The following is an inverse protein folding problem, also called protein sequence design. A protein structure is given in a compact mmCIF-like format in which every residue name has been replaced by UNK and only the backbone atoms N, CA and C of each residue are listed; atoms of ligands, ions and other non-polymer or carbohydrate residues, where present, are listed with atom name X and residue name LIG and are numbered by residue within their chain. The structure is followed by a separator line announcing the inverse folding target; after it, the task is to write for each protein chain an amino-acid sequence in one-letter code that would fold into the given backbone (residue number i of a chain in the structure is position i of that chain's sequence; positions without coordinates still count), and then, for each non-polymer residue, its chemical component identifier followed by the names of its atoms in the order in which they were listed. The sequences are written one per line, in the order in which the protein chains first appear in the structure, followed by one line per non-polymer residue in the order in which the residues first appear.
data_IF_889875598126
#
_entry.id   IF_889875598126
#
_cell.length_a   1.000
_cell.length_b   1.000
_cell.length_c   1.000
_cell.angle_alpha   90.00
_cell.angle_beta   90.00
_cell.angle_gamma   90.00
#
_symmetry.space_group_name_H-M   'P 1'
#
loop_
_entity.id
_entity.type
_entity.pdbx_description
1 polymer ?
#
# COMPACT_ATOMS: atom_id res chain seq x y z
N UNK A 1 20.58 -8.86 -14.32
CA UNK A 1 19.33 -8.44 -13.75
C UNK A 1 19.00 -8.23 -12.30
N UNK A 2 19.02 -6.94 -12.10
CA UNK A 2 19.09 -6.37 -10.87
C UNK A 2 17.97 -7.00 -9.40
N UNK A 3 17.33 -7.64 -10.08
CA UNK A 3 16.76 -8.52 -8.84
C UNK A 3 17.12 -9.44 -8.21
N UNK A 4 18.10 -10.06 -8.67
CA UNK A 4 18.67 -11.07 -7.91
C UNK A 4 19.50 -10.45 -6.67
N UNK A 5 20.19 -9.08 -6.42
CA UNK A 5 20.45 -8.70 -5.74
C UNK A 5 19.59 -7.78 -4.33
N UNK A 6 17.77 -8.07 -4.46
CA UNK A 6 16.87 -7.73 -3.39
C UNK A 6 17.49 -8.17 -2.18
N UNK A 7 17.40 -9.69 -2.71
CA UNK A 7 17.20 -10.45 -1.35
C UNK A 7 18.22 -10.09 -0.28
N UNK A 8 19.39 -9.88 -1.15
CA UNK A 8 20.86 -9.56 -0.14
C UNK A 8 20.51 -7.90 0.94
N UNK A 9 19.54 -7.63 -0.28
CA UNK A 9 19.49 -5.72 0.24
C UNK A 9 18.65 -5.47 1.21
N UNK A 10 17.43 -6.73 1.43
CA UNK A 10 16.40 -6.70 2.00
C UNK A 10 16.94 -7.18 3.74
N UNK A 11 18.61 -7.57 3.87
CA UNK A 11 18.71 -7.99 5.09
C UNK A 11 19.49 -6.76 5.58
N UNK A 12 20.22 -5.67 4.76
CA UNK A 12 20.39 -4.67 5.16
C UNK A 12 20.14 -3.38 4.51
N UNK A 13 19.23 -3.04 4.63
CA UNK A 13 18.17 -1.53 3.91
C UNK A 13 18.88 -0.56 3.35
N UNK A 14 19.29 0.05 5.10
CA UNK A 14 20.55 1.11 4.50
C UNK A 14 21.59 0.83 3.23
N UNK A 15 21.96 -0.33 2.88
CA UNK A 15 22.41 -0.34 1.63
C UNK A 15 21.97 0.04 0.27
N UNK A 16 20.69 0.28 -0.20
CA UNK A 16 20.05 0.83 -0.75
C UNK A 16 20.52 1.39 -1.94
N UNK A 17 20.52 2.70 -1.39
CA UNK A 17 21.55 3.64 -1.89
C UNK A 17 22.69 3.43 -2.66
N UNK A 18 23.19 2.48 -1.79
CA UNK A 18 24.87 2.28 -2.58
C UNK A 18 24.85 0.99 -3.09
N UNK A 19 23.81 0.00 -3.69
CA UNK A 19 23.50 -0.79 -4.65
C UNK A 19 23.65 -0.62 -5.74
N UNK A 20 25.70 -0.37 -6.39
CA UNK A 20 25.54 -0.24 -7.66
C UNK A 20 24.79 -1.07 -8.71
N UNK A 21 24.08 -2.18 -8.35
CA UNK A 21 23.69 -3.55 -9.03
C UNK A 21 22.21 -2.54 -9.35
N UNK A 22 21.57 -1.67 -8.98
CA UNK A 22 20.27 -1.00 -9.01
C UNK A 22 20.06 0.65 -9.94
N UNK A 23 21.90 0.80 -9.83
CA UNK A 23 21.59 2.22 -10.29
C UNK A 23 21.46 2.12 -11.21
N UNK A 24 20.76 2.94 -12.72
CA UNK A 24 19.89 2.77 -14.01
C UNK A 24 19.34 1.98 -13.86
N UNK A 25 18.48 1.23 -13.25
CA UNK A 25 17.28 0.25 -13.33
C UNK A 25 16.13 1.61 -13.98
N UNK A 26 15.65 1.09 -15.25
CA UNK A 26 14.68 2.18 -15.44
C UNK A 26 13.43 1.00 -14.87
N UNK A 27 13.10 2.30 -13.77
CA UNK A 27 11.66 2.20 -13.02
C UNK A 27 10.85 2.79 -12.99
N UNK A 28 9.46 2.92 -13.32
CA UNK A 28 8.36 3.79 -13.39
C UNK A 28 8.55 4.96 -12.51
N UNK A 29 8.66 5.88 -12.65
CA UNK A 29 8.92 6.92 -11.74
C UNK A 29 8.09 6.88 -10.93
N UNK A 30 6.66 6.10 -10.60
CA UNK A 30 5.93 6.51 -9.47
C UNK A 30 6.92 5.03 -8.16
N UNK A 31 7.65 4.24 -8.56
CA UNK A 31 8.60 3.60 -7.56
C UNK A 31 9.46 4.78 -7.01
N UNK A 32 9.62 5.74 -7.48
CA UNK A 32 10.63 6.60 -7.02
C UNK A 32 9.51 7.48 -5.58
N UNK A 33 8.46 7.96 -6.02
CA UNK A 33 7.32 8.33 -5.52
C UNK A 33 7.17 7.53 -4.16
N UNK A 34 6.66 6.41 -4.62
CA UNK A 34 6.80 5.63 -3.38
C UNK A 34 7.74 5.73 -2.60
N UNK A 35 8.65 5.47 -3.13
CA UNK A 35 10.29 5.80 -1.50
C UNK A 35 10.20 6.74 -1.03
N UNK A 36 9.90 7.80 -1.75
CA UNK A 36 10.07 8.99 -0.80
C UNK A 36 9.21 9.04 0.32
N UNK A 37 7.51 8.81 -0.03
CA UNK A 37 6.32 8.69 0.80
C UNK A 37 6.73 7.37 2.06
N UNK A 38 6.85 6.64 1.67
CA UNK A 38 7.29 5.66 2.70
C UNK A 38 8.51 6.33 3.94
N UNK A 39 9.82 6.87 3.34
CA UNK A 39 10.77 7.20 3.74
C UNK A 39 10.56 8.43 4.50
N UNK A 40 9.37 8.82 4.30
CA UNK A 40 8.59 10.38 4.87
C UNK A 40 8.18 9.76 6.07
N UNK A 41 7.46 8.91 5.98
CA UNK A 41 6.53 7.94 6.93
C UNK A 41 7.61 7.21 8.00
N UNK A 42 8.21 6.42 7.57
CA UNK A 42 8.63 4.93 8.42
C UNK A 42 10.71 5.25 8.46
N UNK A 43 11.13 6.23 7.67
CA UNK A 43 12.76 6.42 7.69
C UNK A 43 13.10 4.62 7.30
N UNK A 44 14.19 4.01 7.81
CA UNK A 44 14.43 2.99 8.01
C UNK A 44 13.86 1.90 7.03
N UNK A 45 12.56 1.56 8.01
CA UNK A 45 11.72 1.08 8.18
C UNK A 45 10.77 1.22 6.71
N UNK A 46 10.54 2.09 6.24
CA UNK A 46 10.16 2.73 4.68
C UNK A 46 11.01 2.28 3.56
N UNK A 47 12.60 2.26 3.82
CA UNK A 47 13.40 1.62 2.96
C UNK A 47 13.24 0.31 3.22
N UNK A 48 13.12 -0.10 3.66
CA UNK A 48 12.58 -1.90 3.87
C UNK A 48 11.58 -2.28 3.11
N UNK A 49 9.97 -1.81 3.56
CA UNK A 49 9.04 -1.54 2.66
C UNK A 49 9.25 -1.47 1.10
N UNK A 50 10.24 -0.62 0.31
CA UNK A 50 10.15 -0.69 -0.67
C UNK A 50 10.90 -1.42 -1.23
N UNK A 51 12.12 -2.42 -0.59
CA UNK A 51 12.88 -3.51 -1.15
C UNK A 51 11.80 -4.94 -1.15
N UNK A 52 11.05 -4.79 -0.17
CA UNK A 52 9.98 -5.65 -0.39
C UNK A 52 9.01 -5.01 -1.78
N UNK A 53 8.48 -3.90 -2.31
CA UNK A 53 7.86 -3.83 -3.17
C UNK A 53 8.79 -4.08 -4.29
N UNK A 54 9.73 -3.54 -4.05
CA UNK A 54 10.59 -4.08 -5.45
C UNK A 54 10.61 -5.70 -5.35
N UNK A 55 10.90 -6.13 -4.69
CA UNK A 55 10.99 -8.25 -4.57
C UNK A 55 9.67 -8.59 -5.34
N UNK A 56 8.36 -7.74 -5.52
CA UNK A 56 7.69 -8.24 -6.15
C UNK A 56 7.16 -8.39 -7.50
N UNK A 57 8.55 -7.47 -8.50
CA UNK A 57 8.96 -7.80 -9.66
C UNK A 57 9.48 -9.54 -9.70
N UNK A 58 9.94 -10.02 -8.47
CA UNK A 58 10.31 -11.63 -8.60
C UNK A 58 9.19 -12.43 -9.95
N UNK A 59 8.08 -11.67 -9.14
CA UNK A 59 7.06 -12.84 -8.93
C UNK A 59 5.96 -12.27 -10.23
N UNK A 60 5.96 -10.18 -10.05
CA UNK A 60 4.87 -10.10 -10.64
C UNK A 60 5.65 -8.93 -11.71
N UNK A 61 4.12 -9.47 -12.66
CA UNK A 61 4.50 -8.35 -13.94
C UNK A 61 4.88 -6.65 -13.52
N UNK A 62 6.00 -6.25 -14.15
CA UNK A 62 6.06 -4.64 -13.60
C UNK A 62 4.95 -3.77 -13.81
N UNK A 63 4.19 -3.98 -14.74
CA UNK A 63 2.78 -3.39 -15.20
C UNK A 63 1.68 -3.65 -14.25
N UNK A 64 1.65 -3.98 -13.54
CA UNK A 64 1.12 -5.03 -12.43
C UNK A 64 1.13 -4.08 -10.92
N UNK A 65 2.40 -4.63 -10.86
CA UNK A 65 2.90 -3.87 -9.95
C UNK A 65 2.89 -1.99 -9.71
N UNK A 66 3.48 -1.53 -10.93
CA UNK A 66 3.16 -0.25 -11.41
C UNK A 66 1.51 0.10 -10.91
N UNK A 67 0.71 -0.37 -11.56
CA UNK A 67 -0.90 0.00 -11.50
C UNK A 67 -0.87 -0.20 -9.84
N UNK A 68 -0.73 -1.00 -9.26
CA UNK A 68 -1.20 -0.96 -7.77
C UNK A 68 -0.46 -0.22 -7.12
N UNK A 69 1.18 0.19 -7.60
CA UNK A 69 1.60 1.26 -6.64
C UNK A 69 0.67 2.92 -6.60
N UNK A 70 -0.26 2.75 -7.88
CA UNK A 70 -0.50 4.18 -8.33
C UNK A 70 -1.78 4.06 -7.86
N UNK A 71 -2.51 2.44 -7.63
CA UNK A 71 -3.81 2.97 -6.70
C UNK A 71 -3.08 2.72 -5.21
N UNK A 72 -2.53 2.51 -5.07
CA UNK A 72 -2.48 2.36 -3.29
C UNK A 72 -1.78 3.89 -2.83
N UNK A 73 -1.08 4.99 -3.35
CA UNK A 73 -0.90 6.26 -3.43
C UNK A 73 -2.17 6.75 -3.77
N UNK A 74 -2.97 6.41 -4.62
CA UNK A 74 -4.41 7.22 -4.68
C UNK A 74 -5.12 6.97 -3.55
N UNK A 75 -5.28 5.95 -2.80
CA UNK A 75 -6.40 5.74 -2.03
C UNK A 75 -5.66 6.09 -0.46
N UNK A 76 -4.62 6.38 -0.35
CA UNK A 76 -3.69 6.55 0.82
C UNK A 76 -3.08 5.34 1.49
N UNK A 77 -3.77 4.72 1.26
CA UNK A 77 -3.08 3.25 1.87
C UNK A 77 -1.13 3.03 1.17
N UNK A 78 -0.66 3.71 1.56
CA UNK A 78 0.93 3.71 1.38
C UNK A 78 1.41 2.61 2.24
N UNK A 79 2.00 1.29 1.77
CA UNK A 79 2.67 0.32 2.31
C UNK A 79 2.69 -0.81 1.93
N UNK A 80 4.14 -1.77 2.44
CA UNK A 80 4.33 -2.65 1.21
C UNK A 80 2.61 -3.87 0.92
N UNK A 81 2.15 -4.24 2.10
CA UNK A 81 0.74 -5.09 1.66
C UNK A 81 0.40 -4.50 1.18
N UNK A 82 -0.22 -3.09 1.20
CA UNK A 82 -1.40 -2.69 0.21
C UNK A 82 -0.93 -2.49 -1.21
N UNK A 83 0.21 -2.58 -1.53
CA UNK A 83 0.81 -2.97 -2.60
C UNK A 83 0.50 -4.05 -3.57
N UNK A 84 0.94 -5.24 -2.11
CA UNK A 84 0.95 -6.78 -3.03
C UNK A 84 -1.01 -6.91 -2.46
N UNK A 85 -1.35 -6.71 -2.02
CA UNK A 85 -2.68 -6.79 -1.77
C UNK A 85 -3.87 -6.14 -3.21
N UNK A 86 -3.11 -5.13 -3.66
CA UNK A 86 -3.57 -4.54 -4.80
C UNK A 86 -3.32 -5.53 -6.21
N UNK A 87 -2.06 -5.77 -5.81
CA UNK A 87 -1.66 -6.60 -7.55
C UNK A 87 -1.88 -7.73 -7.15
N UNK A 88 -2.24 -8.44 -6.11
CA UNK A 88 -2.87 -9.91 -5.94
C UNK A 88 -4.26 -10.13 -6.87
N UNK A 89 -4.90 -9.08 -5.74
CA UNK A 89 -6.37 -8.79 -6.61
C UNK A 89 -6.64 -8.90 -8.20
N UNK A 90 -5.94 -8.13 -8.76
CA UNK A 90 -5.64 -7.66 -9.90
C UNK A 90 -5.11 -9.16 -10.68
N UNK A 91 -4.51 -9.93 -10.27
CA UNK A 91 -4.07 -11.01 -11.06
C UNK A 91 -4.96 -12.13 -10.82
N UNK A 92 -5.26 -12.47 -9.63
CA UNK A 92 -6.35 -13.45 -9.07
C UNK A 92 -7.93 -12.86 -9.70
N UNK A 93 -7.82 -11.49 -10.13
CA UNK A 93 -9.25 -11.43 -10.93
C UNK A 93 -10.33 -11.18 -10.02
N UNK A 94 -9.97 -10.94 -8.95
CA UNK A 94 -10.81 -11.41 -7.52
C UNK A 94 -12.19 -9.91 -8.00
N UNK A 95 -13.07 -10.08 -7.94
CA UNK A 95 -13.91 -9.25 -8.10
C UNK A 95 -14.51 -8.80 -6.11
N UNK A 96 -14.69 -7.76 -6.25
CA UNK A 96 -15.14 -7.03 -4.75
C UNK A 96 -16.22 -7.60 -4.72
N UNK A 97 -16.63 -8.52 -3.28
CA UNK A 97 -17.77 -9.30 -3.33
C UNK A 97 -17.65 -8.89 -1.41
N UNK A 98 -18.60 -7.82 -1.69
CA UNK A 98 -19.37 -7.47 -0.57
C UNK A 98 -20.90 -6.98 -0.78
N UNK A 99 -21.28 -8.36 -0.97
CA UNK A 99 -22.67 -8.77 -1.28
C UNK A 99 -23.39 -8.99 -0.16
N UNK A 100 -24.14 -8.02 0.74
CA UNK A 100 -24.93 -8.64 2.13
C UNK A 100 -25.85 -8.88 2.02
N UNK A 101 -26.24 -9.14 0.68
CA UNK A 101 -27.83 -10.46 0.54
C UNK A 101 -27.79 -11.42 0.07
N UNK A 102 -26.09 -12.04 -0.23
CA UNK A 102 -25.81 -13.65 1.24
C UNK A 102 -25.44 -13.83 2.12
N UNK A 103 -26.02 -13.41 3.01
CA UNK A 103 -25.99 -13.32 4.81
C UNK A 103 -27.22 -13.10 4.99
N UNK A 104 -28.50 -14.14 5.02
CA UNK A 104 -29.67 -13.83 5.50
C UNK A 104 -29.45 -14.07 6.82
N UNK A 105 -28.59 -13.82 7.66
CA UNK A 105 -28.18 -13.63 9.10
C UNK A 105 -28.01 -12.50 9.69
N UNK A 106 -27.81 -11.76 8.88
CA UNK A 106 -26.97 -10.57 9.36
C UNK A 106 -28.72 -9.19 9.12
N UNK A 107 -28.21 -8.91 10.35
CA UNK A 107 -29.77 -8.13 10.73
C UNK A 107 -29.46 -6.76 9.19
N UNK A 108 -30.47 -6.68 8.81
CA UNK A 108 -30.65 -5.33 7.76
C UNK A 108 -30.86 -3.81 8.54
N UNK A 109 -29.56 -3.37 8.02
CA UNK A 109 -28.32 -2.02 8.73
C UNK A 109 -29.62 -1.13 8.15
N UNK A 110 -30.10 -0.48 9.08
CA UNK A 110 -30.75 1.06 8.24
C UNK A 110 -29.97 1.82 8.73
N UNK A 111 -29.10 2.32 8.12
CA UNK A 111 -27.88 2.90 8.12
C UNK A 111 -28.47 4.76 8.13
N UNK A 112 -28.70 5.37 9.17
CA UNK A 112 -29.32 6.65 9.00
C UNK A 112 -27.81 7.95 8.56
N UNK A 113 -28.41 8.71 7.92
CA UNK A 113 -27.90 9.46 7.14
C UNK A 113 -26.75 10.50 8.44
N UNK A 114 -25.66 10.10 8.45
CA UNK A 114 -25.05 11.13 9.67
C UNK A 114 -25.28 12.28 9.45
N UNK A 115 -26.19 13.09 10.37
CA UNK A 115 -25.99 14.43 11.00
C UNK A 115 -25.00 14.80 11.76
N UNK A 116 -24.14 15.58 11.49
CA UNK A 116 -23.18 16.39 12.20
C UNK A 116 -23.65 16.72 13.36
N UNK A 117 -24.52 16.74 13.73
CA UNK A 117 -24.76 17.78 15.06
C UNK A 117 -25.28 16.33 16.16
N UNK A 118 -25.00 15.04 15.83
CA UNK A 118 -25.13 13.74 16.73
C UNK A 118 -23.60 13.42 17.01
N UNK A 119 -22.46 13.95 16.88
CA UNK A 119 -20.89 14.40 16.90
C UNK A 119 -20.98 15.87 18.29
N UNK A 120 -22.13 16.41 18.69
CA UNK A 120 -21.65 17.57 19.75
C UNK A 120 -21.69 16.62 20.48
N UNK A 121 -21.99 15.17 20.89
CA UNK A 121 -21.98 14.42 22.11
C UNK A 121 -20.70 13.86 22.66
N UNK A 122 -19.94 14.19 21.61
CA UNK A 122 -18.39 13.67 21.51
C UNK A 122 -17.26 15.00 22.32
N UNK A 123 -18.06 15.93 22.26
CA UNK A 123 -17.23 17.29 22.77
C UNK A 123 -17.35 17.32 24.42
N UNK A 124 -16.06 17.02 25.04
CA UNK A 124 -16.74 17.42 26.60
C UNK A 124 -17.10 18.83 26.65
N UNK A 125 -18.17 18.92 27.55
CA UNK A 125 -18.04 19.97 28.49
C UNK A 125 -17.03 20.89 28.49
N UNK A 126 -17.13 22.20 27.72
CA UNK A 126 -16.24 23.37 28.30
C UNK A 126 -16.84 24.07 29.28
N UNK A 127 -16.50 23.44 30.39
CA UNK A 127 -16.79 24.17 31.94
C UNK A 127 -16.55 25.13 31.94
N UNK A 128 -17.69 26.09 31.92
CA UNK A 128 -17.05 27.64 31.97
C UNK A 128 -16.86 27.94 33.23
#
# INVERSE_FOLDING_TARGET
NPLHYLALIETKPGALDQAAALQGWDLPEVFQHLRHLLEARMGNKGKREFIQVLRLLEAIPMEVVTLAINEAIHIGAIGFDAVKQIALARIERRPARLDLASYPHLPKMEVKTTRAADYATLLPELAA
#
